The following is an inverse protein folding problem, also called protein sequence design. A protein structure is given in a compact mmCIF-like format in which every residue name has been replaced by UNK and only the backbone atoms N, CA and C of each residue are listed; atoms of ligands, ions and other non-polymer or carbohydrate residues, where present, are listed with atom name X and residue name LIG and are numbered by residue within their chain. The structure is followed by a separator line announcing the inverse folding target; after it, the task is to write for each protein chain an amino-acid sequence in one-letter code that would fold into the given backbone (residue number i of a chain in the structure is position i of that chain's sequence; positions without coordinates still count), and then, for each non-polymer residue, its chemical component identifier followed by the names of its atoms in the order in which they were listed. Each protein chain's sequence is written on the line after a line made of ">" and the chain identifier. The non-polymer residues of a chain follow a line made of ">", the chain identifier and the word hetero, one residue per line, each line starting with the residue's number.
data_IF_424574130857
#
_entry.id   IF_424574130857
#
_cell.length_a   1.000
_cell.length_b   1.000
_cell.length_c   1.000
_cell.angle_alpha   90.00
_cell.angle_beta   90.00
_cell.angle_gamma   90.00
#
_symmetry.space_group_name_H-M   'P 1'
#
loop_
_entity.id
_entity.type
_entity.pdbx_description
1 polymer ?
#
# COMPACT_ATOMS: atom_id res chain seq x y z
N UNK A 1 -6.74 4.95 5.03
CA UNK A 1 -6.94 6.05 3.67
C UNK A 1 -7.75 4.95 2.72
N UNK A 2 -7.31 3.91 2.45
CA UNK A 2 -8.10 3.37 1.81
C UNK A 2 -9.65 3.05 1.09
N UNK A 3 -10.15 2.92 2.47
CA UNK A 3 -11.71 3.07 2.77
C UNK A 3 -12.30 3.72 2.19
N UNK A 4 -11.54 5.01 2.87
CA UNK A 4 -11.97 6.20 2.55
C UNK A 4 -12.18 6.82 1.12
N UNK A 5 -11.13 6.36 0.63
CA UNK A 5 -11.05 7.08 -0.87
C UNK A 5 -12.03 6.15 -1.90
N UNK A 6 -12.22 4.82 -1.40
CA UNK A 6 -13.16 3.84 -2.09
C UNK A 6 -14.52 4.31 -1.99
N UNK A 7 -14.79 4.29 -0.72
CA UNK A 7 -16.25 4.92 -0.45
C UNK A 7 -16.30 6.64 -0.96
N UNK A 8 -15.50 6.55 -1.51
CA UNK A 8 -16.00 7.84 -2.35
C UNK A 8 -15.89 8.17 -3.91
N UNK A 9 -15.81 6.64 -4.22
CA UNK A 9 -15.93 6.32 -5.38
C UNK A 9 -17.09 5.70 -5.70
N UNK A 10 -17.38 4.82 -4.82
CA UNK A 10 -18.40 3.76 -4.29
C UNK A 10 -19.84 4.71 -4.02
N UNK A 11 -20.00 5.39 -3.43
CA UNK A 11 -20.88 6.23 -2.68
C UNK A 11 -22.02 6.67 -4.01
N UNK A 12 -23.29 6.29 -3.94
CA UNK A 12 -24.27 6.38 -4.86
C UNK A 12 -24.39 7.95 -3.97
N UNK A 13 -24.68 9.29 -4.43
CA UNK A 13 -24.36 10.91 -4.03
C UNK A 13 -24.69 10.69 -3.26
N UNK A 14 -23.48 11.90 -2.33
CA UNK A 14 -24.19 12.49 -1.24
C UNK A 14 -24.12 12.01 0.25
N UNK A 15 -23.11 10.58 0.46
CA UNK A 15 -23.28 10.05 2.09
C UNK A 15 -21.99 11.02 2.54
N UNK A 16 -22.47 11.76 4.06
CA UNK A 16 -21.13 12.04 4.63
C UNK A 16 -19.53 11.78 4.61
N UNK A 17 -19.47 10.64 4.03
CA UNK A 17 -18.10 10.20 3.78
C UNK A 17 -17.76 10.58 2.18
N UNK A 18 -18.25 10.97 1.76
CA UNK A 18 -17.78 11.43 0.31
C UNK A 18 -17.00 12.52 0.50
N UNK A 19 -16.21 12.51 0.15
CA UNK A 19 -14.82 13.67 0.06
C UNK A 19 -15.32 14.66 -1.39
N UNK A 20 -14.84 15.42 -1.41
CA UNK A 20 -14.87 16.73 -2.46
C UNK A 20 -13.63 16.01 -3.44
N UNK A 21 -13.66 16.88 -4.70
CA UNK A 21 -12.62 16.36 -5.20
C UNK A 21 -11.36 16.70 -5.03
N UNK A 22 -11.52 17.72 -4.41
CA UNK A 22 -9.77 18.33 -4.16
C UNK A 22 -9.49 17.65 -2.49
N UNK A 23 -10.12 16.82 -1.93
CA UNK A 23 -10.23 16.28 -1.12
C UNK A 23 -10.10 14.43 -1.43
N UNK A 24 -10.17 14.02 -2.02
CA UNK A 24 -10.35 13.08 -3.03
C UNK A 24 -8.62 12.97 -3.78
N UNK A 25 -8.52 13.73 -4.72
CA UNK A 25 -6.84 14.22 -5.10
C UNK A 25 -6.11 14.40 -3.69
N UNK A 26 -6.09 14.94 -2.96
CA UNK A 26 -4.98 15.43 -2.01
C UNK A 26 -4.43 13.79 -1.19
N UNK A 27 -6.16 13.08 -0.63
CA UNK A 27 -6.20 12.17 0.31
C UNK A 27 -5.49 10.76 -0.94
N UNK A 28 -5.87 10.72 -2.20
CA UNK A 28 -4.73 10.06 -2.82
C UNK A 28 -3.83 9.95 -2.87
N UNK A 29 -3.15 11.27 -3.27
CA UNK A 29 -1.48 11.11 -3.60
C UNK A 29 -1.03 11.40 -1.79
N UNK A 30 -1.61 11.66 -0.95
CA UNK A 30 -0.75 11.47 0.51
C UNK A 30 -1.51 9.45 0.67
N UNK A 31 -1.57 8.88 0.39
CA UNK A 31 -2.12 7.53 0.33
C UNK A 31 -0.41 6.88 -0.79
N UNK A 32 -0.44 7.50 -2.00
CA UNK A 32 0.36 6.87 -2.67
C UNK A 32 1.77 7.12 -2.31
N UNK A 33 2.10 8.27 -1.78
CA UNK A 33 3.53 8.73 -1.33
C UNK A 33 3.67 8.13 0.43
N UNK A 34 2.55 7.70 1.19
CA UNK A 34 2.61 6.68 2.48
C UNK A 34 2.99 5.24 2.03
N UNK A 35 2.24 5.02 0.95
CA UNK A 35 2.21 3.57 0.92
C UNK A 35 4.01 3.40 0.31
N UNK A 36 4.27 4.25 -0.70
CA UNK A 36 5.31 3.99 -1.01
C UNK A 36 6.60 4.52 -0.37
N UNK A 37 6.74 5.41 0.72
CA UNK A 37 7.42 5.48 1.64
C UNK A 37 7.38 4.09 2.63
N UNK A 38 6.44 3.60 2.90
CA UNK A 38 6.87 2.29 3.97
C UNK A 38 7.37 1.08 3.24
N UNK A 39 6.68 0.90 1.66
CA UNK A 39 7.89 -0.32 1.11
C UNK A 39 9.21 -0.18 1.09
N UNK A 40 9.35 1.46 0.74
CA UNK A 40 10.55 1.84 0.30
C UNK A 40 11.69 1.68 1.77
N UNK A 41 11.06 2.23 2.74
CA UNK A 41 11.52 1.45 4.24
C UNK A 41 11.92 0.23 4.44
N UNK A 42 10.89 -0.98 4.28
CA UNK A 42 11.30 -2.33 4.09
C UNK A 42 11.98 -2.97 3.44
N UNK A 43 11.90 -2.76 2.16
CA UNK A 43 13.27 -2.86 1.42
C UNK A 43 14.56 -2.90 1.35
N UNK A 44 15.10 -1.38 2.20
CA UNK A 44 16.25 -0.85 2.42
C UNK A 44 16.61 -1.59 3.82
N UNK A 45 15.60 -1.68 4.80
CA UNK A 45 16.52 -1.62 5.92
C UNK A 45 15.69 -2.80 6.61
N UNK A 46 14.29 -3.60 6.46
CA UNK A 46 13.75 -4.30 7.45
C UNK A 46 13.76 -5.86 6.64
N UNK A 47 13.31 -6.00 5.83
CA UNK A 47 13.56 -7.19 4.71
C UNK A 47 14.74 -7.61 4.68
N UNK A 48 16.22 -6.65 4.18
CA UNK A 48 17.41 -7.47 3.73
C UNK A 48 18.14 -8.09 5.70
N UNK A 49 17.29 -7.67 6.57
CA UNK A 49 17.33 -8.76 7.86
C UNK A 49 16.81 -9.73 7.83
N UNK A 50 15.30 -9.73 7.72
CA UNK A 50 14.67 -11.07 7.79
C UNK A 50 14.61 -12.38 6.96
N UNK A 51 15.11 -11.27 5.79
CA UNK A 51 15.45 -12.14 4.51
C UNK A 51 16.95 -13.44 5.41
N UNK A 52 17.74 -13.17 5.62
CA UNK A 52 18.61 -14.07 6.49
C UNK A 52 18.29 -15.09 7.42
N UNK A 53 17.02 -15.21 7.75
CA UNK A 53 16.77 -16.71 8.05
C UNK A 53 14.97 -17.07 7.48
N UNK A 54 14.37 -16.19 6.76
CA UNK A 54 12.97 -16.25 6.50
C UNK A 54 12.88 -15.71 4.75
N UNK A 55 13.28 -16.38 4.16
CA UNK A 55 13.51 -16.58 2.73
C UNK A 55 12.56 -16.00 1.78
N UNK A 56 10.95 -16.03 2.26
CA UNK A 56 9.90 -14.93 2.15
C UNK A 56 10.08 -13.45 1.01
N UNK A 57 10.75 -12.74 2.61
CA UNK A 57 11.40 -11.70 2.43
C UNK A 57 12.17 -11.20 1.39
N UNK A 58 13.04 -12.05 0.30
CA UNK A 58 13.52 -12.15 -0.82
C UNK A 58 13.03 -12.15 -2.00
N UNK A 59 11.87 -13.03 -1.68
CA UNK A 59 11.18 -12.63 -2.98
C UNK A 59 10.23 -12.65 -3.36
N UNK A 60 9.12 -13.26 -2.24
CA UNK A 60 7.58 -13.23 -2.66
C UNK A 60 6.69 -11.95 -2.44
N UNK A 61 7.28 -11.80 -0.87
CA UNK A 61 6.78 -10.24 -0.53
C UNK A 61 7.47 -8.96 -1.53
N UNK A 62 8.60 -9.22 -1.94
CA UNK A 62 9.45 -7.83 -2.66
C UNK A 62 8.89 -8.46 -4.43
N UNK A 63 8.32 -9.14 -4.88
CA UNK A 63 7.51 -9.54 -5.82
C UNK A 63 6.15 -8.67 -5.77
N UNK A 64 5.52 -8.83 -4.83
CA UNK A 64 4.24 -8.09 -4.50
C UNK A 64 4.26 -6.29 -4.38
N UNK A 65 5.52 -6.04 -3.98
CA UNK A 65 5.93 -4.67 -4.01
C UNK A 65 5.58 -3.95 -5.31
N UNK A 66 6.43 -4.65 -5.99
CA UNK A 66 6.69 -4.35 -7.39
C UNK A 66 5.25 -4.38 -8.13
N UNK A 67 4.04 -5.29 -7.93
CA UNK A 67 3.05 -5.12 -8.35
C UNK A 67 2.38 -4.16 -7.96
N UNK A 68 2.02 -3.83 -6.56
CA UNK A 68 2.01 -2.70 -5.88
C UNK A 68 2.08 -1.47 -6.27
N UNK A 69 3.20 -1.41 -6.54
CA UNK A 69 3.91 -0.26 -6.93
C UNK A 69 3.71 0.08 -8.60
N UNK A 70 3.45 -0.57 -9.51
CA UNK A 70 3.25 -0.33 -10.93
C UNK A 70 1.58 -0.07 -10.89
N UNK A 71 0.81 -0.67 -10.07
CA UNK A 71 -0.44 0.08 -9.60
C UNK A 71 -0.49 1.89 -9.18
N UNK A 72 -0.09 1.75 -8.01
CA UNK A 72 0.29 2.90 -7.18
C UNK A 72 1.10 4.23 -8.14
N UNK A 73 2.26 3.57 -9.02
CA UNK A 73 2.15 4.94 -9.75
C UNK A 73 1.07 5.22 -10.51
N UNK A 74 0.83 4.56 -11.31
CA UNK A 74 -0.46 4.69 -12.64
C UNK A 74 -1.77 5.69 -11.77
N UNK A 75 -2.39 5.11 -10.01
CA UNK A 75 -2.92 6.14 -9.82
C UNK A 75 -2.52 7.81 -9.30
N UNK A 76 -0.95 7.70 -8.90
CA UNK A 76 -0.41 8.66 -8.60
C UNK A 76 -0.47 10.32 -9.87
N UNK A 77 0.20 9.39 -10.89
CA UNK A 77 0.48 10.42 -12.11
C UNK A 77 -1.26 10.87 -12.82
N UNK A 78 -2.39 10.02 -12.75
CA UNK A 78 -3.64 10.16 -12.75
C UNK A 78 -4.23 11.73 -11.38
N UNK A 79 -3.80 11.24 -10.58
CA UNK A 79 -4.04 11.96 -9.46
C UNK A 79 -3.28 13.64 -9.81
N UNK A 80 -2.45 13.35 -9.81
CA UNK A 80 -0.99 14.72 -10.51
C UNK A 80 -1.70 15.20 -11.54
N UNK A 81 -2.22 14.66 -12.53
CA UNK A 81 -3.16 15.42 -14.05
C UNK A 81 -4.14 15.97 -13.27
N UNK A 82 -4.86 15.44 -12.40
CA UNK A 82 -6.45 15.89 -11.73
C UNK A 82 -5.71 17.32 -11.57
N UNK A 83 -4.74 17.30 -10.45
CA UNK A 83 -4.46 18.29 -9.55
C UNK A 83 -4.03 19.10 -10.60
N UNK A 84 -3.57 19.35 -11.57
CA UNK A 84 -2.64 20.43 -12.42
C UNK A 84 -3.95 21.22 -12.95
N UNK A 85 -4.75 20.27 -13.32
CA UNK A 85 -6.00 20.79 -14.43
C UNK A 85 -5.80 20.10 -15.36
N UNK A 86 -5.14 19.13 -15.63
CA UNK A 86 -5.15 18.57 -17.34
C UNK A 86 -5.78 17.77 -17.52
N UNK A 87 -6.87 16.80 -16.41
CA UNK A 87 -7.46 16.59 -16.06
C UNK A 87 -8.71 16.52 -15.42
N UNK A 88 -9.78 16.14 -15.65
CA UNK A 88 -10.99 16.10 -14.87
C UNK A 88 -11.26 14.88 -13.66
N UNK A 89 -11.64 14.99 -13.15
CA UNK A 89 -11.41 13.81 -11.77
C UNK A 89 -13.07 13.37 -11.98
N UNK A 90 -12.56 12.47 -12.33
CA UNK A 90 -13.51 11.12 -12.49
C UNK A 90 -12.83 9.62 -11.57
N UNK A 91 -14.21 9.72 -10.69
CA UNK A 91 -14.19 8.75 -9.14
C UNK A 91 -14.21 7.57 -9.79
N UNK A 92 -15.22 6.99 -10.66
CA UNK A 92 -15.19 5.38 -11.49
C UNK A 92 -13.33 5.35 -12.37
N UNK A 93 -12.34 5.99 -12.93
CA UNK A 93 -11.38 6.08 -12.86
C UNK A 93 -10.62 5.51 -11.42
N UNK A 94 -10.89 6.62 -10.77
CA UNK A 94 -9.54 6.40 -9.26
C UNK A 94 -10.40 4.97 -8.78
N UNK A 95 -12.02 4.64 -8.79
CA UNK A 95 -12.18 3.00 -8.42
C UNK A 95 -11.33 2.30 -9.21
N UNK A 96 -11.16 2.03 -10.65
CA UNK A 96 -10.83 0.86 -11.80
C UNK A 96 -9.27 1.13 -11.47
N UNK A 97 -8.53 2.42 -11.32
CA UNK A 97 -7.14 2.40 -10.51
C UNK A 97 -6.83 1.62 -8.82
N UNK A 98 -7.54 1.79 -8.29
CA UNK A 98 -7.42 0.90 -7.06
C UNK A 98 -7.72 -0.29 -6.96
N UNK A 99 -8.86 -0.62 -7.79
CA UNK A 99 -9.05 -2.25 -8.21
C UNK A 99 -8.13 -3.24 -8.54
N UNK A 100 -6.91 -2.17 -9.47
CA UNK A 100 -5.98 -2.84 -10.77
C UNK A 100 -4.58 -3.70 -9.65
N UNK A 101 -5.02 -3.13 -8.59
CA UNK A 101 -3.08 -3.60 -7.67
C UNK A 101 -4.38 -3.94 -6.14
N UNK A 102 -5.58 -3.36 -5.68
CA UNK A 102 -6.26 -3.68 -4.48
C UNK A 102 -6.14 -5.05 -4.19
N UNK A 103 -6.16 -6.21 -5.45
CA UNK A 103 -5.95 -7.54 -4.69
C UNK A 103 -5.08 -7.99 -4.11
N UNK A 104 -3.76 -7.45 -4.91
CA UNK A 104 -2.55 -7.73 -4.59
C UNK A 104 -2.14 -7.23 -3.03
N UNK A 105 -2.53 -5.80 -2.92
CA UNK A 105 -2.24 -5.15 -1.42
C UNK A 105 -2.65 -5.57 -0.14
N UNK A 106 -3.94 -6.41 -1.00
CA UNK A 106 -4.56 -7.23 0.53
C UNK A 106 -4.13 -8.51 0.87
N UNK A 107 -3.54 -9.24 -0.18
CA UNK A 107 -3.02 -10.45 -0.56
C UNK A 107 -1.89 -10.24 0.27
N UNK A 108 -0.76 -9.16 0.00
CA UNK A 108 0.18 -8.80 1.15
C UNK A 108 0.55 -8.22 1.91
N UNK A 109 -0.56 -8.09 2.88
CA UNK A 109 -0.56 -7.07 3.86
C UNK A 109 -0.92 -8.49 4.58
N UNK A 110 -1.77 -9.73 4.17
CA UNK A 110 -2.33 -10.77 4.65
C UNK A 110 -1.18 -11.32 5.11
N UNK A 111 -0.18 -11.52 4.39
CA UNK A 111 1.23 -12.50 3.84
C UNK A 111 2.14 -12.06 4.87
N UNK A 112 2.12 -10.57 5.13
CA UNK A 112 2.95 -9.51 5.93
C UNK A 112 2.64 -10.05 7.94
N UNK A 113 1.61 -10.32 7.96
CA UNK A 113 0.66 -10.28 9.42
C UNK A 113 1.34 -12.10 9.51
N UNK A 114 1.34 -12.86 8.36
CA UNK A 114 1.63 -14.40 8.67
C UNK A 114 2.89 -14.49 8.68
N UNK A 115 3.47 -13.50 7.94
CA UNK A 115 5.07 -13.58 8.26
C UNK A 115 5.62 -13.44 9.68
N UNK A 116 5.06 -12.06 9.75
CA UNK A 116 5.64 -11.58 11.10
C UNK A 116 5.02 -12.36 12.70
N UNK A 117 3.98 -12.93 12.28
CA UNK A 117 3.14 -13.02 13.09
C UNK A 117 4.04 -13.73 14.17
N UNK A 118 3.79 -13.62 15.71
CA UNK A 118 4.52 -14.17 16.80
C UNK A 118 4.99 -15.71 17.10
N UNK A 119 3.73 -16.32 16.39
CA UNK A 119 3.84 -17.82 16.32
C UNK A 119 5.20 -18.42 14.92
N UNK A 120 5.04 -17.49 13.51
CA UNK A 120 5.93 -17.43 12.90
C UNK A 120 7.56 -17.06 13.04
N UNK A 121 7.82 -16.06 13.63
CA UNK A 121 8.79 -15.28 14.49
C UNK A 121 9.38 -16.10 15.02
N UNK A 122 9.04 -16.63 15.95
CA UNK A 122 9.81 -17.35 17.10
C UNK A 122 10.41 -19.18 16.01
N UNK A 123 9.98 -19.40 15.40
CA UNK A 123 10.73 -20.35 14.66
C UNK A 123 11.69 -19.94 14.16
N UNK A 124 12.23 -18.82 13.59
CA UNK A 124 13.40 -18.03 13.32
C UNK A 124 14.22 -17.64 14.19
N UNK A 125 13.13 -16.47 15.03
CA UNK A 125 14.06 -15.62 16.27
C UNK A 125 13.95 -16.16 18.04
N UNK A 126 14.83 -15.73 18.30
CA UNK A 126 14.99 -16.12 20.00
C UNK A 126 14.55 -14.53 20.47
N UNK A 127 14.10 -14.59 21.38
CA UNK A 127 13.38 -13.23 22.02
C UNK A 127 14.70 -12.07 22.01
N UNK A 128 15.77 -12.71 22.69
CA UNK A 128 17.13 -11.33 23.04
C UNK A 128 17.26 -11.35 21.15
N UNK A 129 17.67 -11.71 20.22
CA UNK A 129 17.78 -11.64 18.56
C UNK A 129 16.55 -10.54 18.17
N UNK A 130 15.36 -11.02 18.45
CA UNK A 130 14.11 -9.50 18.20
C UNK A 130 14.11 -8.39 18.88
N UNK A 131 15.23 -8.18 19.69
CA UNK A 131 15.06 -6.50 20.44
C UNK A 131 16.41 -5.80 19.59
N UNK A 132 16.67 -6.56 18.87
CA UNK A 132 17.91 -5.78 17.99
C UNK A 132 17.23 -5.91 16.35
N UNK A 133 15.88 -6.26 16.35
CA UNK A 133 15.32 -6.08 14.62
C UNK A 133 15.06 -4.76 14.60
N UNK A 134 15.46 -4.11 13.21
CA UNK A 134 15.20 -2.60 12.78
C UNK A 134 13.42 -3.14 12.46
N UNK A 135 12.30 -2.32 13.57
CA UNK A 135 11.28 -2.52 13.31
C UNK A 135 10.19 -1.60 13.72
#
# INVERSE_FOLDING_TARGET
>A
MWNQILDSCTSAKRSPSTLSPRQLINTGLQFCSGLGMHHAIEEQHIFPVLAKKMPEFRRDLVAQHRQIHAGLGKLEEYLERCRSGEADLDRGEVKRLMDSFGGVLWEHLDDEVRALGAENMRKFWTLKEMGGLPM
#
